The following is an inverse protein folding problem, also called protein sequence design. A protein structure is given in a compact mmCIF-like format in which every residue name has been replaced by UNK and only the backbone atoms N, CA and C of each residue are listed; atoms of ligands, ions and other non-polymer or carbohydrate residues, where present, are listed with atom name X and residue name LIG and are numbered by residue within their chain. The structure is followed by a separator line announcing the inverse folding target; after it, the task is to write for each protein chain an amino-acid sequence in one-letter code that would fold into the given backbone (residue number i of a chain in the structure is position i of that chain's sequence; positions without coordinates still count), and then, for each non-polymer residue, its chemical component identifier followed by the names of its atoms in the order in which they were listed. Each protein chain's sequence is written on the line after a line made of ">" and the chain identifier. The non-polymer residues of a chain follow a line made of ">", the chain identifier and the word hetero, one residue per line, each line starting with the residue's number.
data_IF_025988659496
#
_entry.id   IF_025988659496
#
_cell.length_a   1.000
_cell.length_b   1.000
_cell.length_c   1.000
_cell.angle_alpha   90.00
_cell.angle_beta   90.00
_cell.angle_gamma   90.00
#
_symmetry.space_group_name_H-M   'P 1'
#
loop_
_entity.id
_entity.type
_entity.pdbx_description
1 polymer ?
#
# COMPACT_ATOMS: atom_id res chain seq x y z
N UNK A 1 -16.53 -20.57 -18.77
CA UNK A 1 -16.47 -19.23 -18.51
C UNK A 1 -15.54 -19.11 -17.17
N UNK A 2 -14.34 -18.40 -17.15
CA UNK A 2 -13.84 -18.30 -16.03
C UNK A 2 -14.51 -17.01 -15.58
N UNK A 3 -15.45 -16.77 -14.13
CA UNK A 3 -16.03 -15.80 -13.97
C UNK A 3 -15.09 -14.68 -13.21
N UNK A 4 -15.35 -13.69 -13.53
CA UNK A 4 -14.19 -12.57 -13.88
C UNK A 4 -14.96 -12.12 -12.17
N UNK A 5 -13.40 -12.07 -11.33
CA UNK A 5 -13.30 -11.67 -9.83
C UNK A 5 -14.39 -11.31 -9.91
N UNK A 6 -14.99 -10.94 -8.53
CA UNK A 6 -15.87 -10.00 -8.03
C UNK A 6 -15.37 -8.79 -7.62
N UNK A 7 -16.06 -7.82 -7.45
CA UNK A 7 -15.47 -6.39 -7.04
C UNK A 7 -14.74 -6.21 -5.98
N UNK A 8 -15.31 -7.00 -4.98
CA UNK A 8 -14.43 -6.86 -3.65
C UNK A 8 -13.26 -7.83 -3.59
N UNK A 9 -13.08 -8.67 -4.31
CA UNK A 9 -12.37 -9.71 -4.24
C UNK A 9 -10.86 -8.84 -5.10
N UNK A 10 -11.39 -8.31 -6.61
CA UNK A 10 -10.40 -6.91 -6.79
C UNK A 10 -10.02 -6.50 -6.22
N UNK A 11 -10.91 -5.45 -4.99
CA UNK A 11 -10.36 -4.54 -4.27
C UNK A 11 -9.03 -5.12 -3.52
N UNK A 12 -9.46 -6.22 -2.43
CA UNK A 12 -8.68 -6.78 -1.71
C UNK A 12 -7.37 -7.11 -2.68
N UNK A 13 -7.49 -7.53 -3.50
CA UNK A 13 -6.14 -8.25 -4.43
C UNK A 13 -5.09 -6.84 -4.78
N UNK A 14 -5.95 -5.93 -4.89
CA UNK A 14 -5.33 -4.34 -5.22
C UNK A 14 -4.65 -3.65 -4.07
N UNK A 15 -4.70 -3.91 -2.72
CA UNK A 15 -4.35 -3.65 -1.81
C UNK A 15 -3.21 -4.13 -1.34
N UNK A 16 -3.54 -5.82 -1.29
CA UNK A 16 -2.28 -6.37 -0.76
C UNK A 16 -0.73 -6.50 -1.49
N UNK A 17 -1.45 -5.89 -3.10
CA UNK A 17 -0.57 -5.54 -4.01
C UNK A 17 0.57 -4.49 -3.83
N UNK A 18 -0.43 -3.28 -3.92
CA UNK A 18 0.19 -1.86 -3.44
C UNK A 18 1.22 -2.10 -2.32
N UNK A 19 0.53 -2.75 -1.25
CA UNK A 19 0.96 -2.62 0.30
C UNK A 19 2.42 -2.97 0.01
N UNK A 20 2.58 -4.92 -0.57
CA UNK A 20 3.68 -6.17 -0.37
C UNK A 20 4.78 -5.08 -1.52
N UNK A 21 4.23 -4.33 -2.77
CA UNK A 21 5.06 -4.24 -3.82
C UNK A 21 5.26 -2.76 -4.03
N UNK A 22 4.50 -1.69 -3.13
CA UNK A 22 5.13 -0.23 -3.62
C UNK A 22 5.26 -0.19 -1.88
N UNK A 23 4.37 -0.03 -1.27
CA UNK A 23 4.14 1.05 0.05
C UNK A 23 5.02 0.61 0.98
N UNK A 24 4.95 -0.76 1.82
CA UNK A 24 6.02 -1.03 2.62
C UNK A 24 7.27 -1.66 2.20
N UNK A 25 7.65 -1.97 1.34
CA UNK A 25 9.33 -1.36 0.79
C UNK A 25 9.37 0.24 0.49
N UNK A 26 8.62 0.96 -0.02
CA UNK A 26 9.17 2.48 0.37
C UNK A 26 9.25 3.05 1.65
N UNK A 27 8.43 2.83 2.19
CA UNK A 27 8.53 2.72 3.87
C UNK A 27 10.23 2.27 4.71
N UNK A 28 10.47 0.78 3.99
CA UNK A 28 11.68 0.47 4.66
C UNK A 28 12.68 1.17 4.18
N UNK A 29 12.80 1.50 3.00
CA UNK A 29 13.67 2.36 1.90
C UNK A 29 14.45 3.41 2.51
N UNK A 30 13.04 4.15 2.84
CA UNK A 30 13.38 5.33 3.06
C UNK A 30 13.76 5.72 4.60
N UNK A 31 13.30 4.62 5.88
CA UNK A 31 13.15 4.38 6.79
C UNK A 31 12.30 6.01 7.44
N UNK A 32 10.87 6.29 6.98
CA UNK A 32 10.35 6.92 7.15
C UNK A 32 9.27 6.45 6.99
N UNK A 33 7.73 7.12 8.02
CA UNK A 33 6.70 6.46 8.52
C UNK A 33 5.67 7.30 7.18
N UNK A 34 6.74 8.43 6.55
CA UNK A 34 6.16 9.19 5.09
C UNK A 34 6.40 8.84 4.19
N UNK A 35 5.80 9.26 2.60
CA UNK A 35 6.30 9.34 1.61
C UNK A 35 5.51 10.16 0.86
N UNK A 36 5.90 10.92 -0.14
CA UNK A 36 5.46 11.99 -0.97
C UNK A 36 4.85 10.97 -2.26
N UNK A 37 3.83 11.84 -2.90
CA UNK A 37 3.02 11.59 -4.07
C UNK A 37 4.64 11.28 -5.05
N UNK A 38 5.16 11.70 -5.12
CA UNK A 38 6.02 11.66 -6.48
C UNK A 38 6.95 10.21 -6.30
N UNK A 39 7.49 9.89 -4.40
CA UNK A 39 7.84 8.12 -4.29
C UNK A 39 7.13 7.63 -4.80
N UNK A 40 5.81 7.75 -4.31
CA UNK A 40 5.22 6.30 -4.78
C UNK A 40 4.68 6.81 -6.03
N UNK A 41 4.75 7.98 -7.20
CA UNK A 41 4.34 7.48 -8.33
C UNK A 41 5.81 6.97 -8.57
N UNK A 42 6.88 7.27 -8.64
CA UNK A 42 8.35 6.89 -9.19
C UNK A 42 8.44 5.13 -8.96
N UNK A 43 7.63 5.07 -7.67
CA UNK A 43 8.22 3.48 -7.18
C UNK A 43 6.86 2.55 -8.07
N UNK A 44 6.09 3.26 -8.27
CA UNK A 44 4.68 2.61 -9.36
C UNK A 44 4.86 2.42 -10.48
N UNK A 45 5.58 3.37 -10.82
CA UNK A 45 5.80 2.83 -12.53
C UNK A 45 6.83 2.42 -12.93
N UNK A 46 8.00 1.99 -12.04
CA UNK A 46 8.98 0.63 -11.94
C UNK A 46 7.91 -0.44 -11.89
N UNK A 47 7.05 -0.40 -10.51
CA UNK A 47 6.32 -1.81 -10.53
C UNK A 47 5.65 -2.26 -11.83
N UNK A 48 5.29 -1.31 -12.23
CA UNK A 48 3.93 -1.42 -13.38
C UNK A 48 4.52 -2.25 -14.54
N UNK A 49 5.74 -1.03 -15.03
CA UNK A 49 6.51 -1.71 -16.23
C UNK A 49 7.17 -3.18 -16.02
N UNK A 50 7.53 -3.49 -14.53
CA UNK A 50 7.89 -4.63 -14.46
C UNK A 50 7.26 -6.02 -14.30
N UNK A 51 5.61 -5.56 -14.21
CA UNK A 51 4.35 -6.52 -13.85
C UNK A 51 3.75 -6.91 -15.23
N UNK A 52 3.96 -5.34 -15.93
CA UNK A 52 2.96 -5.23 -17.23
C UNK A 52 2.04 -4.96 -16.83
N UNK A 53 1.58 -4.12 -15.93
CA UNK A 53 0.04 -3.61 -15.27
C UNK A 53 -0.16 -1.85 -15.51
N UNK A 54 -1.61 -2.32 -15.90
CA UNK A 54 -2.11 -0.55 -15.77
C UNK A 54 -1.78 0.16 -14.41
N UNK A 55 -0.87 1.14 -14.33
CA UNK A 55 -1.07 2.49 -13.20
C UNK A 55 -2.45 2.34 -12.79
N UNK A 56 -3.13 2.12 -13.21
CA UNK A 56 -4.67 2.38 -12.24
C UNK A 56 -5.47 1.29 -11.53
N UNK A 57 -4.30 -0.11 -11.51
CA UNK A 57 -4.10 -1.01 -10.23
C UNK A 57 -3.60 -0.66 -8.85
N UNK A 58 -2.32 -0.52 -9.18
CA UNK A 58 -2.23 0.35 -8.12
C UNK A 58 -2.85 1.67 -7.82
N UNK A 59 -3.09 2.62 -8.13
CA UNK A 59 -3.92 3.84 -7.64
C UNK A 59 -4.96 3.33 -7.20
N UNK A 60 -6.28 2.64 -7.83
CA UNK A 60 -6.93 1.88 -6.85
C UNK A 60 -6.35 1.39 -5.78
N UNK A 61 -5.64 0.52 -5.60
CA UNK A 61 -4.71 0.00 -3.99
C UNK A 61 -4.64 1.30 -2.97
N UNK A 62 -3.94 1.91 -3.44
CA UNK A 62 -3.95 3.58 -2.84
C UNK A 62 -4.66 4.04 -2.13
N UNK A 63 -5.68 4.39 -2.85
CA UNK A 63 -7.24 4.94 -2.57
C UNK A 63 -7.64 4.21 -1.79
N UNK A 64 -8.10 2.55 -1.74
CA UNK A 64 -8.74 1.38 -0.92
C UNK A 64 -7.60 1.61 0.30
N UNK A 65 -5.95 1.77 0.62
CA UNK A 65 -5.15 1.58 1.67
C UNK A 65 -5.70 2.66 2.62
N UNK A 66 -5.96 3.80 1.91
CA UNK A 66 -6.70 5.39 2.74
C UNK A 66 -7.76 5.03 3.00
N UNK A 67 -8.64 4.40 2.18
CA UNK A 67 -10.16 4.36 2.94
C UNK A 67 -10.17 3.16 3.85
N UNK A 68 -9.04 2.37 4.19
CA UNK A 68 -8.56 1.19 5.22
C UNK A 68 -8.33 1.73 6.42
N UNK A 69 -7.72 3.42 6.28
CA UNK A 69 -7.01 3.87 7.25
C UNK A 69 -5.70 3.30 7.61
N UNK A 70 -5.25 2.94 6.65
CA UNK A 70 -3.67 1.92 6.80
C UNK A 70 -2.68 3.28 6.00
N UNK A 71 -3.35 4.26 5.23
CA UNK A 71 -2.37 5.24 5.22
C UNK A 71 -3.62 6.45 4.97
N UNK A 72 -2.73 7.54 5.46
CA UNK A 72 -2.82 8.79 5.41
C UNK A 72 -2.79 9.40 4.39
N UNK A 73 -3.40 11.17 4.41
CA UNK A 73 -2.98 11.52 3.31
C UNK A 73 -3.10 13.10 3.95
N UNK A 74 -2.09 13.69 3.60
CA UNK A 74 -1.87 15.44 3.82
C UNK A 74 -1.56 16.25 3.26
N UNK A 75 -2.12 16.80 1.79
CA UNK A 75 -2.02 17.79 0.54
C UNK A 75 -1.22 16.39 -0.52
N UNK A 76 -0.27 16.60 -0.45
CA UNK A 76 0.78 15.61 -1.62
C UNK A 76 1.48 14.48 -0.88
N UNK A 77 1.40 14.52 0.79
CA UNK A 77 2.28 13.67 1.44
C UNK A 77 1.47 12.73 2.10
N UNK A 78 1.48 11.07 2.06
CA UNK A 78 1.57 10.33 3.01
C UNK A 78 2.02 9.54 3.95
N UNK A 79 1.25 9.14 5.05
CA UNK A 79 2.06 8.66 6.37
C UNK A 79 1.18 6.81 5.88
N UNK A 80 1.47 6.01 6.85
CA UNK A 80 1.67 4.75 7.33
C UNK A 80 0.81 5.26 8.62
N UNK A 81 -0.13 4.41 8.48
CA UNK A 81 -0.73 4.61 10.26
C UNK A 81 0.28 4.59 11.57
N UNK A 82 0.32 4.77 12.77
CA UNK A 82 1.02 5.14 13.72
C UNK A 82 1.17 3.48 14.14
N UNK A 83 0.10 2.60 14.51
CA UNK A 83 0.66 1.28 15.24
C UNK A 83 1.42 0.55 14.49
N UNK A 84 1.77 1.42 12.83
CA UNK A 84 2.25 0.37 12.12
C UNK A 84 4.00 0.78 12.41
N UNK A 85 4.12 1.82 12.94
CA UNK A 85 5.83 2.23 13.20
C UNK A 85 6.83 1.44 13.62
N UNK A 86 6.13 0.34 15.16
CA UNK A 86 6.98 -0.69 15.63
C UNK A 86 7.58 -1.87 14.45
N UNK A 87 6.80 -2.24 13.49
CA UNK A 87 6.86 -2.89 12.52
C UNK A 87 8.21 -2.21 11.42
N UNK A 88 8.25 -0.91 11.17
CA UNK A 88 9.29 -0.20 10.06
C UNK A 88 10.65 -0.36 11.11
N UNK A 89 10.31 0.55 12.55
CA UNK A 89 11.78 1.02 13.38
C UNK A 89 12.48 -0.85 13.40
N UNK A 90 11.75 -2.24 13.48
CA UNK A 90 12.23 -3.62 13.59
C UNK A 90 12.52 -4.02 12.12
N UNK A 91 12.38 -3.21 11.28
CA UNK A 91 12.72 -4.10 9.52
C UNK A 91 11.75 -4.76 9.96
N UNK A 92 10.71 -5.03 10.38
CA UNK A 92 9.99 -6.83 10.52
C UNK A 92 9.13 -6.88 9.59
N UNK A 93 8.87 -7.82 9.24
CA UNK A 93 7.66 -8.12 7.97
C UNK A 93 5.84 -7.78 8.50
N UNK A 94 5.73 -7.43 7.62
CA UNK A 94 4.17 -6.64 7.56
C UNK A 94 3.66 -6.55 6.92
N UNK A 95 2.78 -7.89 6.63
CA UNK A 95 1.84 -8.19 5.01
C UNK A 95 0.45 -6.91 5.86
N UNK A 96 -0.22 -7.21 4.35
CA UNK A 96 -1.61 -6.53 4.47
C UNK A 96 -2.56 -6.64 5.40
N UNK A 97 -2.79 -8.32 6.05
CA UNK A 97 -3.32 -8.75 6.53
C UNK A 97 -3.15 -8.38 7.96
N UNK A 98 -1.29 -7.85 8.54
CA UNK A 98 -0.72 -7.94 9.56
C UNK A 98 -1.15 -6.47 10.02
N UNK A 99 -0.94 -5.52 8.60
CA UNK A 99 -1.42 -4.27 8.46
C UNK A 99 -2.83 -3.85 8.79
N UNK A 100 -3.59 -4.45 8.67
CA UNK A 100 -5.16 -4.42 8.29
C UNK A 100 -5.65 -4.83 9.82
N UNK A 101 -5.09 -6.04 10.19
CA UNK A 101 -5.57 -6.16 11.75
C UNK A 101 -5.19 -5.11 12.90
N UNK A 102 -3.49 -4.36 12.78
CA UNK A 102 -3.50 -3.70 13.51
C UNK A 102 -4.25 -2.40 13.78
N UNK A 103 -4.63 -1.61 12.49
CA UNK A 103 -5.17 -0.71 12.31
C UNK A 103 -6.69 -0.80 12.62
N UNK A 104 -7.43 -1.58 12.71
CA UNK A 104 -8.20 -2.18 13.43
C UNK A 104 -8.85 -2.66 14.52
N UNK A 105 -7.49 -3.11 14.42
CA UNK A 105 -7.69 -3.23 16.86
C UNK A 105 -7.82 -1.44 17.30
N UNK A 106 -8.88 -1.93 17.97
CA UNK A 106 -9.03 -0.54 18.88
C UNK A 106 -7.87 -0.41 20.28
#
# INVERSE_FOLDING_TARGET
>A
MLSEKGKYASATENRRFVWSEIIWPLILEQNDVVFSLKQFQDKRDKICQKYNLSINVPSRGLASLQQKGIILKEGAIYSIHYKLIPYMRLRAECDYATAIREVRLK
#
